data_IF_741564396456
#
_entry.id   IF_741564396456
#
_cell.length_a   1.000
_cell.length_b   1.000
_cell.length_c   1.000
_cell.angle_alpha   90.00
_cell.angle_beta   90.00
_cell.angle_gamma   90.00
#
_symmetry.space_group_name_H-M   'P 1'
#
loop_
_entity.id
_entity.type
_entity.pdbx_description
1 polymer ?
#
# COMPACT_ATOMS: atom_id res chain seq x y z
N UNK A 1 23.62 21.24 88.29
CA UNK A 1 25.17 21.42 88.84
C UNK A 1 26.17 21.78 88.12
N UNK A 2 26.72 22.94 87.75
CA UNK A 2 28.00 23.70 87.24
C UNK A 2 28.26 23.17 85.54
N UNK A 3 27.62 24.39 84.80
CA UNK A 3 28.36 25.48 84.43
C UNK A 3 30.20 25.44 84.20
N UNK A 4 30.59 25.45 82.92
CA UNK A 4 31.87 26.16 82.93
C UNK A 4 31.91 26.75 81.69
N UNK A 5 31.54 27.95 81.43
CA UNK A 5 32.32 28.90 80.37
C UNK A 5 33.60 29.00 80.20
N UNK A 6 34.06 28.91 78.78
CA UNK A 6 35.44 29.64 78.74
C UNK A 6 35.41 30.04 77.28
N UNK A 7 35.13 31.43 77.50
CA UNK A 7 36.04 32.57 75.87
C UNK A 7 37.37 32.19 75.22
N UNK A 8 37.72 32.18 74.42
CA UNK A 8 38.77 33.00 73.94
C UNK A 8 38.74 33.51 72.30
N UNK A 9 38.51 34.95 72.25
CA UNK A 9 39.14 35.71 71.78
C UNK A 9 39.79 35.61 69.97
N UNK A 10 39.65 36.55 68.99
CA UNK A 10 39.64 36.64 68.05
C UNK A 10 40.99 36.38 67.25
N UNK A 11 41.04 36.59 66.02
CA UNK A 11 42.37 36.97 65.10
C UNK A 11 41.94 37.17 63.94
N UNK A 12 41.66 37.97 63.38
CA UNK A 12 41.20 38.26 62.35
C UNK A 12 42.32 37.87 61.24
N UNK A 13 42.45 37.45 60.27
CA UNK A 13 43.54 38.17 59.15
C UNK A 13 42.50 37.76 57.67
N UNK A 14 42.42 39.06 56.78
CA UNK A 14 41.72 39.01 55.96
C UNK A 14 42.55 38.61 54.62
N UNK A 15 42.59 37.66 53.93
CA UNK A 15 42.70 37.15 52.66
C UNK A 15 41.85 36.99 51.12
N UNK A 16 42.49 38.32 50.99
CA UNK A 16 41.66 37.84 49.26
C UNK A 16 41.69 37.08 48.64
N UNK A 17 41.06 36.66 48.31
CA UNK A 17 40.96 34.93 47.64
C UNK A 17 40.11 35.48 46.02
N UNK A 18 40.02 35.29 45.00
CA UNK A 18 39.55 35.47 43.90
C UNK A 18 38.01 34.06 44.09
N UNK A 19 36.54 34.33 44.27
CA UNK A 19 35.76 33.77 43.52
C UNK A 19 35.57 33.19 42.28
N UNK A 20 36.18 31.95 41.82
CA UNK A 20 35.75 31.08 40.92
C UNK A 20 33.80 30.30 41.60
N UNK A 21 33.33 30.79 40.85
CA UNK A 21 32.18 30.95 40.66
C UNK A 21 31.66 29.36 39.89
N UNK A 22 32.24 28.04 40.16
CA UNK A 22 32.01 26.99 39.48
C UNK A 22 30.37 26.52 39.61
N UNK A 23 29.44 27.16 38.73
CA UNK A 23 27.90 26.92 38.37
C UNK A 23 27.74 25.38 38.48
N UNK A 24 27.98 24.40 39.12
CA UNK A 24 27.42 23.17 39.05
C UNK A 24 26.16 23.26 38.09
N UNK A 25 26.44 22.79 36.76
CA UNK A 25 25.13 22.09 35.51
C UNK A 25 25.16 21.25 35.98
N UNK A 26 24.16 21.23 36.80
CA UNK A 26 22.68 19.60 37.00
C UNK A 26 22.38 19.55 35.23
N UNK A 27 23.31 18.76 34.82
CA UNK A 27 23.00 18.02 33.19
C UNK A 27 21.52 16.58 33.94
N UNK A 28 20.45 17.24 33.68
CA UNK A 28 19.47 16.32 34.08
C UNK A 28 19.16 15.29 32.86
N UNK A 29 20.06 13.64 33.28
CA UNK A 29 20.07 13.26 32.06
C UNK A 29 18.83 12.70 31.56
N UNK A 30 18.54 13.10 30.56
CA UNK A 30 17.22 12.83 29.92
C UNK A 30 17.22 11.14 29.62
N UNK A 31 16.33 10.57 30.54
CA UNK A 31 15.77 9.39 30.16
C UNK A 31 15.30 9.36 28.68
N UNK A 32 16.23 7.80 28.01
CA UNK A 32 16.09 7.81 26.77
C UNK A 32 15.08 7.52 26.66
N UNK A 33 14.04 8.18 25.74
CA UNK A 33 13.08 7.80 25.95
C UNK A 33 12.49 6.41 25.30
N UNK A 34 11.49 5.68 25.86
CA UNK A 34 11.28 4.53 25.31
C UNK A 34 11.39 4.03 24.05
N UNK A 35 12.34 3.82 23.46
CA UNK A 35 12.08 2.93 21.82
C UNK A 35 11.08 2.59 21.60
N UNK A 36 9.35 3.45 21.43
CA UNK A 36 8.61 2.59 20.79
C UNK A 36 9.00 1.47 20.05
N UNK A 37 9.27 0.79 20.12
CA UNK A 37 9.40 -0.28 18.89
C UNK A 37 8.54 0.01 17.50
N UNK A 38 8.55 0.70 16.52
CA UNK A 38 7.81 1.05 15.62
C UNK A 38 7.78 -0.16 14.83
N UNK A 39 6.43 -0.67 14.98
CA UNK A 39 6.02 -2.03 14.31
C UNK A 39 6.53 -2.31 12.87
N UNK A 40 7.54 -2.74 12.08
CA UNK A 40 7.52 -2.71 10.61
C UNK A 40 6.41 -2.68 9.71
N UNK A 41 6.52 -1.88 9.11
CA UNK A 41 5.47 -2.14 8.01
C UNK A 41 5.59 -3.24 7.00
N UNK A 42 4.53 -4.10 6.15
CA UNK A 42 4.88 -4.68 5.18
C UNK A 42 4.02 -4.33 4.39
N UNK A 43 4.13 -3.63 3.45
CA UNK A 43 3.25 -2.62 2.28
C UNK A 43 2.13 -3.30 1.40
N UNK A 44 2.76 -4.48 1.25
CA UNK A 44 1.77 -5.73 0.25
C UNK A 44 1.89 -7.08 0.79
N UNK A 45 0.98 -7.57 1.21
CA UNK A 45 0.58 -9.00 1.76
C UNK A 45 0.20 -10.00 0.48
N UNK A 46 0.07 -9.57 -0.89
CA UNK A 46 -0.12 -10.16 -2.26
C UNK A 46 0.11 -11.05 -2.19
N UNK A 47 1.30 -11.52 -2.43
CA UNK A 47 2.28 -12.78 -2.81
C UNK A 47 2.18 -13.64 -1.74
N UNK A 48 2.57 -13.36 -0.35
CA UNK A 48 2.14 -14.53 0.66
C UNK A 48 0.32 -14.76 0.41
N UNK A 49 -0.31 -14.01 0.21
CA UNK A 49 -1.64 -14.86 0.12
C UNK A 49 -1.62 -15.33 -1.21
N UNK A 50 -1.28 -14.74 -2.40
CA UNK A 50 -1.34 -16.14 -3.44
C UNK A 50 -0.88 -17.44 -3.43
N UNK A 51 0.29 -17.40 -2.59
CA UNK A 51 0.96 -18.58 -2.35
C UNK A 51 -0.04 -20.00 -1.58
N UNK A 52 -0.10 -19.15 -0.50
CA UNK A 52 -1.04 -19.96 0.94
C UNK A 52 -2.36 -20.68 -0.30
N UNK A 53 -3.02 -19.34 -1.58
CA UNK A 53 -4.37 -19.63 -1.82
C UNK A 53 -3.61 -20.75 -3.32
N UNK A 54 -2.87 -20.69 -3.65
CA UNK A 54 -2.48 -21.92 -4.20
C UNK A 54 -1.78 -23.10 -3.86
N UNK A 55 -1.62 -23.53 -2.56
CA UNK A 55 -1.21 -24.43 -1.70
C UNK A 55 -2.39 -24.91 -1.54
N UNK A 56 -3.82 -24.11 -1.14
CA UNK A 56 -4.94 -24.56 -0.88
C UNK A 56 -5.60 -25.16 -2.44
N UNK A 57 -5.74 -24.68 -3.44
CA UNK A 57 -6.23 -24.36 -4.93
C UNK A 57 -4.85 -24.75 -5.94
N UNK A 58 -4.52 -25.30 -6.30
CA UNK A 58 -3.92 -25.32 -7.39
C UNK A 58 -3.87 -25.06 -8.83
N UNK A 59 -5.11 -25.21 -8.98
CA UNK A 59 -5.97 -24.65 -9.72
C UNK A 59 -5.85 -23.46 -10.96
N UNK A 60 -5.41 -22.79 -9.26
CA UNK A 60 -5.11 -21.39 -9.85
C UNK A 60 -4.04 -20.59 -10.18
N UNK A 61 -2.74 -21.49 -10.39
CA UNK A 61 -1.22 -21.62 -11.34
C UNK A 61 -1.62 -22.15 -13.00
N UNK A 62 -2.95 -22.81 -13.17
CA UNK A 62 -3.15 -23.00 -14.77
C UNK A 62 -4.04 -21.92 -14.85
N UNK A 63 -5.21 -21.37 -14.06
CA UNK A 63 -5.68 -19.89 -14.81
C UNK A 63 -5.57 -18.85 -15.18
N UNK A 64 -3.80 -18.47 -13.56
CA UNK A 64 -3.18 -17.47 -14.00
C UNK A 64 -2.06 -17.58 -15.23
N UNK A 65 -2.00 -18.72 -15.49
CA UNK A 65 -1.07 -18.90 -16.94
C UNK A 65 -1.76 -18.62 -18.16
N UNK A 66 -3.01 -19.03 -17.80
CA UNK A 66 -4.40 -18.86 -19.24
C UNK A 66 -4.19 -17.30 -19.21
N UNK A 67 -4.51 -16.51 -18.10
CA UNK A 67 -5.22 -15.01 -18.30
C UNK A 67 -3.27 -14.58 -18.92
N UNK A 68 -1.82 -15.10 -18.32
CA UNK A 68 -1.22 -14.44 -19.01
C UNK A 68 -0.86 -14.34 -20.46
N UNK A 69 -1.63 -15.77 -20.73
CA UNK A 69 -1.71 -15.91 -22.23
C UNK A 69 -2.58 -15.33 -23.01
N UNK A 70 -3.78 -14.96 -22.67
CA UNK A 70 -4.73 -14.00 -23.13
C UNK A 70 -3.87 -12.65 -23.46
N UNK A 71 -3.27 -11.99 -21.90
CA UNK A 71 -2.81 -10.96 -21.96
C UNK A 71 -1.26 -10.99 -23.14
N UNK A 72 -0.93 -11.55 -23.26
CA UNK A 72 0.42 -11.92 -24.43
C UNK A 72 -0.42 -11.82 -25.72
N UNK A 73 -1.76 -12.54 -26.20
CA UNK A 73 -2.11 -12.27 -27.24
C UNK A 73 -2.98 -10.94 -27.68
N UNK A 74 -3.29 -10.24 -25.93
CA UNK A 74 -3.99 -9.39 -26.22
C UNK A 74 -2.58 -7.84 -26.79
N UNK A 75 -1.83 -7.85 -26.28
CA UNK A 75 -0.36 -7.28 -26.04
C UNK A 75 0.20 -6.89 -27.78
N UNK A 76 -0.19 -8.09 -28.06
CA UNK A 76 0.56 -8.64 -29.81
C UNK A 76 -0.30 -8.15 -30.86
N UNK A 77 -1.79 -7.68 -30.21
CA UNK A 77 -3.72 -7.19 -31.13
C UNK A 77 -3.87 -6.18 -30.67
N UNK A 78 -3.22 -5.64 -29.68
CA UNK A 78 -4.05 -4.19 -29.16
C UNK A 78 -5.23 -3.38 -30.06
N UNK A 79 -4.61 -3.10 -31.53
CA UNK A 79 -5.47 -2.43 -32.90
C UNK A 79 -7.02 -3.50 -32.70
N UNK A 80 -7.34 -4.77 -32.59
CA UNK A 80 -7.99 -5.39 -32.94
C UNK A 80 -8.94 -5.28 -31.96
N UNK A 81 -8.80 -4.74 -30.36
CA UNK A 81 -9.16 -5.04 -29.37
C UNK A 81 -9.98 -3.33 -29.08
N UNK A 82 -9.36 -2.41 -29.82
CA UNK A 82 -9.38 -1.17 -29.68
C UNK A 82 -10.85 -0.67 -30.35
N UNK A 83 -11.87 -0.01 -29.71
CA UNK A 83 -13.08 0.06 -30.06
C UNK A 83 -14.40 -0.57 -29.26
N UNK A 84 -13.99 -1.45 -27.77
CA UNK A 84 -15.21 -1.70 -27.42
C UNK A 84 -15.56 -1.25 -25.85
N UNK A 85 -14.23 -0.44 -25.44
CA UNK A 85 -14.84 0.23 -24.61
C UNK A 85 -15.95 1.78 -24.73
N UNK A 86 -16.80 1.08 -24.06
CA UNK A 86 -17.97 2.49 -24.18
C UNK A 86 -17.30 3.52 -23.80
N UNK A 87 -17.48 4.48 -24.66
CA UNK A 87 -16.95 6.14 -24.45
C UNK A 87 -15.04 6.23 -24.23
N UNK A 88 -14.21 4.91 -24.99
CA UNK A 88 -12.80 4.97 -24.22
C UNK A 88 -12.48 5.29 -22.55
N UNK A 89 -13.59 5.30 -21.82
CA UNK A 89 -13.08 5.22 -20.53
C UNK A 89 -13.98 3.67 -19.71
N UNK A 90 -13.31 3.23 -18.66
CA UNK A 90 -13.43 1.74 -17.62
C UNK A 90 -14.32 2.77 -16.46
N UNK A 91 -15.75 2.59 -15.95
CA UNK A 91 -15.64 3.36 -14.76
C UNK A 91 -16.38 1.81 -13.83
N UNK A 92 -15.29 1.37 -13.00
CA UNK A 92 -15.33 0.81 -11.74
C UNK A 92 -16.57 0.81 -10.71
N UNK A 93 -17.15 0.06 -10.58
CA UNK A 93 -18.00 0.59 -9.35
C UNK A 93 -17.62 -0.31 -7.93
N UNK A 94 -17.43 0.39 -6.95
CA UNK A 94 -16.59 -0.45 -5.60
C UNK A 94 -17.68 -0.62 -4.89
N UNK A 95 -17.69 -1.83 -3.88
CA UNK A 95 -18.38 -2.33 -2.83
C UNK A 95 -17.29 -2.40 -1.74
N UNK A 96 -17.81 -1.26 -1.21
CA UNK A 96 -16.63 -1.17 0.43
C UNK A 96 -17.48 -2.00 1.77
N UNK A 97 -16.34 -2.63 1.84
CA UNK A 97 -17.00 -3.51 3.38
C UNK A 97 -16.23 -2.90 4.53
N UNK A 98 -16.82 -1.71 5.19
CA UNK A 98 -16.06 -1.61 6.03
C UNK A 98 -16.49 -2.64 7.33
N UNK A 99 -15.72 -3.55 8.09
CA UNK A 99 -15.63 -3.90 9.13
C UNK A 99 -14.80 -3.04 10.65
N UNK A 100 -15.45 -3.13 11.55
CA UNK A 100 -14.94 -2.34 12.02
C UNK A 100 -15.68 -2.51 13.72
N UNK A 101 -14.26 -2.47 14.86
CA UNK A 101 -14.85 -2.95 16.25
C UNK A 101 -15.59 -1.56 17.34
N UNK A 102 -14.98 -1.24 16.60
CA UNK A 102 -14.75 0.51 17.75
C UNK A 102 -15.65 1.29 16.65
N UNK A 103 -16.50 2.44 17.29
CA UNK A 103 -17.33 3.64 16.18
C UNK A 103 -15.80 4.33 15.73
N UNK A 104 -14.64 4.61 16.42
CA UNK A 104 -13.59 4.79 15.61
C UNK A 104 -12.95 4.43 14.17
N UNK A 105 -13.31 3.26 14.29
CA UNK A 105 -12.48 2.35 13.25
C UNK A 105 -13.89 2.17 11.77
N UNK A 106 -15.30 2.98 12.37
CA UNK A 106 -16.13 3.42 11.13
C UNK A 106 -16.00 4.23 10.53
N UNK A 107 -15.13 4.26 9.11
CA UNK A 107 -14.76 4.99 8.40
C UNK A 107 -15.89 5.84 7.86
N UNK A 108 -15.49 7.27 8.09
CA UNK A 108 -16.74 8.18 7.27
C UNK A 108 -16.73 7.77 5.87
N UNK A 109 -17.83 8.13 5.15
CA UNK A 109 -18.39 8.29 3.93
C UNK A 109 -17.21 9.14 2.92
N UNK A 110 -17.28 10.22 3.80
CA UNK A 110 -16.00 11.29 3.15
C UNK A 110 -14.45 10.62 3.17
N UNK A 111 -14.50 10.35 4.02
CA UNK A 111 -13.21 8.80 4.20
C UNK A 111 -12.66 7.85 3.03
N UNK A 112 -14.03 7.53 2.66
CA UNK A 112 -13.91 6.35 1.56
C UNK A 112 -14.19 7.17 0.39
N UNK A 113 -14.59 8.23 0.17
CA UNK A 113 -14.61 9.27 -0.85
C UNK A 113 -13.16 9.61 -1.65
N UNK A 114 -12.55 10.01 -0.26
CA UNK A 114 -11.38 10.77 -0.27
C UNK A 114 -10.18 9.59 -1.07
N UNK A 115 -10.86 8.11 -0.91
CA UNK A 115 -9.65 6.84 -1.48
C UNK A 115 -10.15 6.79 -2.61
N UNK A 116 -11.64 7.27 -2.91
CA UNK A 116 -12.02 6.92 -4.46
C UNK A 116 -11.32 8.18 -4.97
N UNK A 117 -11.49 9.28 -5.05
CA UNK A 117 -10.57 10.93 -5.61
C UNK A 117 -9.39 10.42 -5.86
N UNK A 118 -8.80 9.59 -4.92
CA UNK A 118 -7.33 9.06 -4.86
C UNK A 118 -6.70 8.38 -6.07
N UNK A 119 -7.90 7.29 -6.36
CA UNK A 119 -7.75 6.16 -7.03
C UNK A 119 -8.28 7.06 -8.05
N UNK A 120 -9.08 7.81 -8.28
CA UNK A 120 -9.29 8.31 -9.38
C UNK A 120 -7.98 9.49 -10.36
N UNK A 121 -7.34 10.67 -9.22
CA UNK A 121 -6.35 10.63 -9.23
C UNK A 121 -5.47 10.32 -10.15
N UNK A 122 -4.71 8.96 -9.38
CA UNK A 122 -3.79 8.08 -9.64
C UNK A 122 -3.96 7.12 -11.46
N UNK A 123 -4.40 6.75 -11.82
CA UNK A 123 -5.45 6.39 -12.65
C UNK A 123 -5.59 7.23 -14.06
N UNK A 124 -5.97 8.72 -13.65
CA UNK A 124 -6.26 9.92 -14.81
C UNK A 124 -5.27 10.56 -14.99
N UNK A 125 -3.70 10.23 -14.22
CA UNK A 125 -2.36 11.46 -14.26
C UNK A 125 -2.93 12.77 -14.00
N UNK A 126 -3.62 12.76 -12.88
CA UNK A 126 -4.45 14.02 -11.91
C UNK A 126 -3.72 14.07 -10.76
N UNK A 127 -2.89 13.51 -10.50
CA UNK A 127 -2.17 12.96 -8.96
C UNK A 127 -0.97 14.36 -8.77
N UNK A 128 -0.64 14.51 -7.66
CA UNK A 128 0.03 15.76 -7.55
C UNK A 128 1.50 15.74 -8.07
N UNK A 129 1.68 14.87 -7.91
CA UNK A 129 3.91 14.34 -7.63
C UNK A 129 3.92 14.08 -8.98
N UNK A 130 3.54 14.25 -10.18
CA UNK A 130 3.64 13.87 -11.56
C UNK A 130 4.52 15.14 -12.08
N UNK A 131 5.06 16.14 -11.09
CA UNK A 131 6.10 17.13 -11.34
C UNK A 131 7.79 16.40 -11.02
N UNK A 132 7.44 15.24 -10.47
CA UNK A 132 9.15 14.87 -9.88
C UNK A 132 9.06 13.59 -11.15
N UNK A 133 8.45 13.49 -12.00
CA UNK A 133 8.80 11.79 -12.71
C UNK A 133 9.93 12.80 -13.20
N UNK A 134 11.26 11.80 -13.44
CA UNK A 134 12.35 11.91 -14.08
C UNK A 134 12.33 11.43 -15.65
N UNK A 135 12.80 12.52 -16.35
CA UNK A 135 13.04 12.64 -18.00
C UNK A 135 13.28 11.23 -18.78
N UNK A 136 14.07 10.79 -17.90
CA UNK A 136 14.06 9.13 -18.30
C UNK A 136 12.45 8.28 -18.71
N UNK A 137 11.96 8.67 -17.54
CA UNK A 137 10.64 7.79 -17.24
C UNK A 137 9.72 8.70 -18.00
N UNK A 138 9.42 9.65 -18.27
CA UNK A 138 8.49 11.19 -18.69
C UNK A 138 7.49 10.12 -19.79
N UNK A 139 8.21 9.66 -20.99
CA UNK A 139 7.61 9.18 -22.29
C UNK A 139 6.90 8.05 -22.13
N UNK A 140 6.98 6.92 -20.82
CA UNK A 140 6.38 5.91 -20.67
C UNK A 140 5.63 6.28 -19.30
N UNK A 141 5.06 7.73 -18.89
CA UNK A 141 3.77 7.99 -17.78
C UNK A 141 2.46 7.73 -18.90
N UNK A 142 2.04 6.95 -18.13
CA UNK A 142 0.32 6.45 -18.90
C UNK A 142 -0.48 7.21 -17.93
N UNK A 143 -1.52 7.49 -18.93
CA UNK A 143 -3.12 7.26 -18.40
C UNK A 143 -3.66 6.56 -18.69
N UNK A 144 -3.78 5.59 -17.13
CA UNK A 144 -4.67 4.71 -17.01
C UNK A 144 -5.94 4.60 -18.22
N UNK A 145 -6.89 5.34 -17.76
CA UNK A 145 -8.44 6.17 -17.97
C UNK A 145 -9.05 5.08 -17.77
N UNK A 146 -9.11 4.24 -16.04
CA UNK A 146 -9.57 3.60 -15.78
C UNK A 146 -10.27 4.80 -14.60
N UNK A 147 -11.63 4.79 -14.17
CA UNK A 147 -12.42 5.78 -12.69
C UNK A 147 -12.99 4.56 -12.27
N UNK A 148 -13.41 5.01 -11.07
CA UNK A 148 -14.12 4.27 -9.89
C UNK A 148 -15.12 5.49 -9.03
N UNK A 149 -16.04 4.54 -8.61
CA UNK A 149 -16.70 5.45 -8.31
C UNK A 149 -17.74 4.28 -6.73
N UNK A 150 -18.47 4.93 -6.07
CA UNK A 150 -18.56 4.04 -5.28
C UNK A 150 -20.13 3.62 -5.15
N UNK A 151 -20.27 2.60 -5.42
CA UNK A 151 -21.79 1.53 -5.57
C UNK A 151 -22.12 1.54 -4.39
N UNK A 152 -21.60 0.85 -3.41
CA UNK A 152 -22.48 0.32 -1.82
C UNK A 152 -21.23 0.33 -0.87
N UNK A 153 -21.86 0.79 0.52
CA UNK A 153 -20.64 0.68 1.62
C UNK A 153 -21.74 -0.09 2.56
N UNK A 154 -20.91 -1.60 2.78
CA UNK A 154 -21.56 -2.29 3.85
C UNK A 154 -20.98 -2.20 5.01
N UNK A 155 -21.49 -2.29 6.28
CA UNK A 155 -20.97 -2.11 7.41
C UNK A 155 -20.83 -3.17 8.25
N UNK A 156 -19.94 -3.30 8.53
CA UNK A 156 -20.03 -5.06 9.98
C UNK A 156 -19.47 -4.20 11.52
N UNK A 157 -20.43 -4.41 11.99
CA UNK A 157 -19.50 -4.05 13.55
C UNK A 157 -19.51 -5.80 13.54
N UNK A 158 -17.87 -5.86 14.23
CA UNK A 158 -17.30 -7.04 15.03
C UNK A 158 -16.37 -6.63 16.36
N UNK A 159 -17.22 -6.78 17.55
CA UNK A 159 -16.67 -6.52 18.46
C UNK A 159 -15.74 -7.31 19.11
N UNK A 160 -15.58 -8.52 18.50
CA UNK A 160 -14.87 -9.60 19.01
C UNK A 160 -13.58 -9.92 18.82
N UNK A 161 -13.35 -9.72 17.29
CA UNK A 161 -11.90 -9.80 16.61
C UNK A 161 -10.87 -8.43 16.46
N UNK A 162 -10.18 -8.33 17.00
CA UNK A 162 -9.04 -7.08 17.04
C UNK A 162 -8.11 -7.07 16.14
N UNK A 163 -7.48 -7.93 15.59
CA UNK A 163 -7.57 -7.99 14.05
C UNK A 163 -7.51 -9.59 12.86
N UNK A 164 -7.24 -8.92 11.94
CA UNK A 164 -7.30 -9.90 10.63
C UNK A 164 -6.21 -10.89 9.81
N UNK A 165 -5.79 -11.91 10.28
CA UNK A 165 -4.95 -12.74 9.36
C UNK A 165 -5.05 -11.88 7.88
N UNK A 166 -4.33 -12.14 7.04
CA UNK A 166 -4.35 -12.28 5.65
C UNK A 166 -4.41 -13.60 4.98
N UNK A 167 -5.79 -13.79 5.46
CA UNK A 167 -6.14 -15.54 4.88
C UNK A 167 -7.80 -15.34 4.55
N UNK A 168 -8.11 -14.05 3.92
CA UNK A 168 -9.24 -14.26 3.44
C UNK A 168 -10.49 -14.13 4.45
N UNK A 169 -10.12 -14.42 5.49
CA UNK A 169 -11.66 -14.50 6.54
C UNK A 169 -12.34 -13.29 6.80
N UNK A 170 -11.92 -11.99 6.03
CA UNK A 170 -12.65 -10.96 6.75
C UNK A 170 -13.57 -11.17 5.38
N UNK A 171 -13.25 -11.55 4.17
CA UNK A 171 -14.42 -11.61 3.10
C UNK A 171 -15.45 -13.00 3.49
N UNK A 172 -15.52 -13.34 4.51
CA UNK A 172 -16.75 -14.39 4.96
C UNK A 172 -17.32 -13.88 5.65
N UNK A 173 -18.88 -13.76 6.05
CA UNK A 173 -19.85 -13.40 6.93
C UNK A 173 -19.58 -14.40 7.94
N UNK A 174 -19.74 -15.97 8.06
CA UNK A 174 -18.94 -16.62 8.43
C UNK A 174 -18.20 -16.65 9.51
N UNK A 175 -17.27 -15.92 9.27
CA UNK A 175 -16.38 -15.68 10.11
C UNK A 175 -16.00 -14.18 10.73
N UNK A 176 -17.25 -13.84 10.37
CA UNK A 176 -17.43 -12.48 11.16
C UNK A 176 -16.84 -11.12 10.25
N UNK A 177 -16.50 -11.60 8.99
CA UNK A 177 -16.67 -10.43 7.83
C UNK A 177 -17.73 -10.21 6.96
N UNK A 178 -17.45 -9.97 5.84
CA UNK A 178 -18.34 -9.29 4.98
C UNK A 178 -18.51 -10.00 3.42
N UNK A 179 -19.49 -10.63 3.07
CA UNK A 179 -19.13 -11.71 1.83
C UNK A 179 -19.44 -10.49 0.77
N UNK A 180 -18.47 -11.19 -0.48
CA UNK A 180 -18.44 -10.61 -1.59
C UNK A 180 -19.71 -10.11 -2.21
N UNK A 181 -19.57 -9.02 -2.80
CA UNK A 181 -21.09 -8.64 -3.95
C UNK A 181 -20.62 -8.67 -4.96
N UNK A 182 -21.42 -9.62 -5.70
CA UNK A 182 -21.42 -9.51 -7.30
C UNK A 182 -19.70 -9.01 -7.85
N UNK A 183 -18.84 -10.20 -7.55
CA UNK A 183 -17.55 -10.28 -8.18
C UNK A 183 -17.03 -9.43 -9.70
N UNK A 184 -18.21 -9.84 -10.69
CA UNK A 184 -17.91 -9.94 -12.05
C UNK A 184 -18.44 -8.47 -12.51
N UNK A 185 -18.78 -7.92 -11.42
CA UNK A 185 -19.36 -6.09 -11.89
C UNK A 185 -18.57 -5.45 -11.05
N UNK A 186 -18.41 -5.82 -9.55
CA UNK A 186 -18.15 -4.52 -8.96
C UNK A 186 -16.39 -5.14 -8.10
N UNK A 187 -15.65 -4.17 -8.14
CA UNK A 187 -14.45 -3.84 -7.06
C UNK A 187 -15.11 -4.24 -5.61
N UNK A 188 -14.70 -5.01 -4.94
CA UNK A 188 -14.88 -5.21 -3.92
C UNK A 188 -13.32 -4.92 -3.19
N UNK A 189 -13.89 -4.06 -2.01
CA UNK A 189 -12.71 -3.56 -1.05
C UNK A 189 -12.81 -3.91 0.33
N UNK A 190 -12.59 -4.44 1.09
CA UNK A 190 -12.59 -4.82 2.34
C UNK A 190 -11.52 -4.08 3.50
N UNK A 191 -12.38 -3.42 4.37
CA UNK A 191 -11.32 -2.20 5.19
C UNK A 191 -11.82 -3.21 6.82
N UNK A 192 -10.29 -3.68 7.55
CA UNK A 192 -10.32 -4.05 9.08
C UNK A 192 -9.53 -2.99 9.19
N UNK A 193 -9.33 -3.46 10.82
CA UNK A 193 -8.63 -2.60 12.03
C UNK A 193 -7.40 -2.71 11.74
N UNK A 194 -6.51 -3.87 11.85
CA UNK A 194 -5.82 -4.02 12.05
C UNK A 194 -5.34 -5.58 11.16
N UNK A 195 -3.74 -6.13 10.29
CA UNK A 195 -3.52 -7.14 10.00
C UNK A 195 -2.07 -7.42 10.12
N UNK A 196 -1.54 -7.64 11.13
CA UNK A 196 -0.61 -8.13 12.32
C UNK A 196 -0.21 -9.09 11.48
N UNK A 197 1.36 -9.31 10.78
CA UNK A 197 1.68 -10.41 9.96
C UNK A 197 3.09 -10.57 10.06
N UNK A 198 4.23 -11.51 10.45
CA UNK A 198 5.42 -11.37 10.46
C UNK A 198 6.11 -10.37 10.98
N UNK A 199 5.52 -9.94 12.45
CA UNK A 199 6.21 -9.25 13.53
C UNK A 199 5.92 -7.73 12.86
N UNK A 200 5.06 -7.03 11.91
CA UNK A 200 5.02 -5.68 11.39
C UNK A 200 3.25 -5.90 10.85
N UNK A 201 2.88 -4.72 10.37
CA UNK A 201 1.65 -4.65 10.62
C UNK A 201 1.36 -4.42 8.94
N UNK A 202 0.73 -5.37 8.07
CA UNK A 202 0.05 -5.30 6.76
C UNK A 202 -0.84 -3.62 6.41
N UNK A 203 -0.48 -3.15 5.47
CA UNK A 203 -1.44 -2.26 4.98
C UNK A 203 -2.19 -2.72 4.05
N UNK A 204 -2.05 -3.46 2.81
CA UNK A 204 -3.18 -4.07 2.20
C UNK A 204 -2.60 -5.73 1.40
N UNK A 205 -3.46 -6.01 0.70
CA UNK A 205 -3.05 -7.02 -0.40
C UNK A 205 -4.44 -6.99 -1.23
N UNK A 206 -4.52 -7.28 -2.30
CA UNK A 206 -5.29 -8.01 -3.02
C UNK A 206 -5.60 -9.64 -3.78
N UNK A 207 -6.48 -9.86 -4.43
CA UNK A 207 -6.25 -10.94 -4.98
C UNK A 207 -6.18 -11.29 -6.24
N UNK A 208 -5.14 -11.63 -7.22
CA UNK A 208 -4.90 -11.51 -8.18
C UNK A 208 -5.89 -12.43 -9.46
N UNK A 209 -6.09 -11.71 -10.84
CA UNK A 209 -7.27 -12.42 -11.79
C UNK A 209 -6.72 -13.79 -11.63
N UNK A 210 -7.76 -15.25 -11.92
CA UNK A 210 -7.59 -16.56 -11.70
C UNK A 210 -7.74 -16.93 -10.32
N UNK A 211 -7.80 -15.94 -9.16
CA UNK A 211 -8.23 -16.88 -7.66
C UNK A 211 -10.16 -16.77 -7.87
N UNK A 212 -10.55 -17.24 -6.38
CA UNK A 212 -11.89 -17.49 -6.41
C UNK A 212 -12.66 -16.29 -6.51
N UNK A 213 -13.52 -16.59 -7.30
CA UNK A 213 -14.74 -15.19 -7.55
C UNK A 213 -15.05 -14.65 -5.71
N UNK A 214 -15.50 -15.76 -4.73
CA UNK A 214 -15.93 -16.04 -3.87
C UNK A 214 -15.20 -14.56 -2.89
N UNK A 215 -13.74 -14.81 -3.15
CA UNK A 215 -12.81 -14.10 -2.41
C UNK A 215 -11.84 -12.60 -3.27
N UNK A 216 -12.80 -12.39 -4.66
CA UNK A 216 -12.19 -11.60 -5.35
C UNK A 216 -12.30 -10.23 -5.00
N UNK A 217 -10.89 -9.19 -5.01
CA UNK A 217 -11.19 -7.96 -4.37
C UNK A 217 -9.72 -7.94 -3.63
N UNK A 218 -9.87 -6.33 -3.06
CA UNK A 218 -8.70 -5.77 -2.53
C UNK A 218 -8.99 -5.94 -0.82
N UNK A 219 -8.07 -6.17 0.33
CA UNK A 219 -7.94 -5.51 1.54
C UNK A 219 -7.08 -4.49 1.71
N UNK A 220 -7.40 -3.64 3.05
CA UNK A 220 -6.73 -2.90 3.19
C UNK A 220 -6.93 -2.57 5.01
N UNK A 221 -5.94 -1.91 5.56
CA UNK A 221 -6.00 -1.74 6.83
C UNK A 221 -6.78 -0.11 7.10
N UNK A 222 -7.75 0.09 8.05
CA UNK A 222 -7.80 1.25 8.07
C UNK A 222 -7.11 2.45 8.03
N UNK A 223 -5.98 2.12 8.81
CA UNK A 223 -5.19 3.54 9.02
C UNK A 223 -4.67 3.72 7.25
N UNK A 224 -4.98 3.26 6.46
CA UNK A 224 -4.24 3.00 5.24
C UNK A 224 -5.17 3.72 4.14
N UNK A 225 -6.05 4.01 5.14
CA UNK A 225 -7.71 4.31 3.73
C UNK A 225 -7.53 5.76 3.71
N UNK A 226 -7.47 6.70 2.64
CA UNK A 226 -7.82 7.98 2.43
C UNK A 226 -7.08 8.89 1.04
N UNK A 227 -7.09 9.91 1.29
CA UNK A 227 -6.95 11.05 -0.27
C UNK A 227 -5.09 11.21 -0.06
N UNK A 228 -4.44 10.29 0.56
CA UNK A 228 -3.41 10.39 0.48
C UNK A 228 -2.45 9.31 0.53
N UNK A 229 -2.92 8.06 1.29
CA UNK A 229 -2.85 6.95 0.84
C UNK A 229 -2.54 6.49 -0.69
N UNK A 230 -2.02 5.37 -0.87
CA UNK A 230 -1.57 4.85 -2.31
C UNK A 230 -1.18 3.55 -1.98
N UNK A 231 -1.69 3.05 -0.78
CA UNK A 231 -1.79 1.19 -0.56
C UNK A 231 -3.15 0.92 -1.89
N UNK A 232 -4.51 1.62 -1.55
CA UNK A 232 -5.43 1.05 -2.68
C UNK A 232 -4.92 1.43 -4.13
N UNK A 233 -4.27 2.22 -4.54
CA UNK A 233 -3.86 2.40 -5.98
C UNK A 233 -2.67 0.91 -6.54
N UNK A 234 -2.01 0.65 -5.47
CA UNK A 234 -0.98 0.11 -5.71
C UNK A 234 -1.83 -1.65 -5.16
N UNK A 235 -2.63 -2.23 -4.30
CA UNK A 235 -3.45 -3.41 -4.41
C UNK A 235 -4.49 -3.38 -5.63
N UNK A 236 -5.29 -2.35 -6.01
CA UNK A 236 -5.76 -2.23 -7.09
C UNK A 236 -5.02 -2.85 -8.81
N UNK A 237 -3.67 -2.25 -8.44
CA UNK A 237 -2.90 -2.10 -9.73
C UNK A 237 -2.75 -4.28 -9.60
N UNK A 238 -2.52 -4.59 -8.77
CA UNK A 238 -2.39 -5.86 -8.33
C UNK A 238 -3.49 -7.10 -8.96
N UNK A 239 -5.28 -6.17 -8.32
CA UNK A 239 -6.62 -6.89 -8.89
C UNK A 239 -6.63 -6.72 -10.30
N UNK A 240 -5.48 -5.75 -10.97
CA UNK A 240 -5.56 -5.60 -12.88
C UNK A 240 -4.54 -6.30 -13.20
N UNK A 241 -4.26 -7.35 -12.44
CA UNK A 241 -2.74 -8.44 -13.49
C UNK A 241 -1.63 -7.01 -13.33
N UNK A 242 -0.82 -6.34 -12.50
CA UNK A 242 0.00 -5.79 -12.34
C UNK A 242 1.29 -7.03 -11.35
N UNK A 243 2.00 -7.01 -11.44
CA UNK A 243 2.94 -7.04 -10.39
C UNK A 243 4.03 -6.43 -9.87
N UNK A 244 4.59 -6.89 -8.53
CA UNK A 244 5.68 -5.44 -8.16
C UNK A 244 6.51 -5.63 -9.47
N UNK A 245 7.08 -4.40 -9.18
CA UNK A 245 8.01 -3.73 -10.34
C UNK A 245 9.65 -4.81 -10.60
N UNK A 246 9.93 -5.72 -9.10
CA UNK A 246 11.10 -5.95 -9.30
C UNK A 246 10.80 -8.02 -9.49
N UNK A 247 9.80 -7.81 -10.00
CA UNK A 247 9.40 -9.71 -9.98
C UNK A 247 9.03 -10.15 -9.09
N UNK A 248 9.19 -9.69 -7.83
CA UNK A 248 9.45 -10.57 -6.66
C UNK A 248 10.16 -11.46 -6.49
N UNK A 249 11.82 -11.44 -7.41
CA UNK A 249 12.39 -11.96 -7.42
C UNK A 249 14.31 -11.65 -8.08
N UNK A 250 14.00 -9.78 -8.10
CA UNK A 250 15.03 -9.15 -8.40
C UNK A 250 15.69 -9.59 -9.86
N UNK A 251 16.93 -9.26 -9.84
CA UNK A 251 17.41 -9.25 -11.63
C UNK A 251 17.15 -10.06 -12.58
N UNK A 252 16.93 -11.24 -11.56
CA UNK A 252 16.58 -12.46 -12.80
C UNK A 252 14.73 -12.48 -13.37
N UNK A 253 14.21 -12.08 -12.72
CA UNK A 253 12.89 -11.97 -12.49
C UNK A 253 11.51 -11.15 -13.16
N UNK A 254 11.07 -10.94 -14.44
CA UNK A 254 10.66 -10.03 -14.67
C UNK A 254 9.08 -9.88 -14.40
N UNK A 255 8.49 -8.78 -13.95
CA UNK A 255 7.13 -8.36 -14.07
C UNK A 255 6.19 -8.62 -15.10
N UNK A 256 6.62 -8.54 -16.41
CA UNK A 256 6.00 -8.91 -17.43
C UNK A 256 5.71 -7.66 -18.40
N UNK A 257 6.41 -6.55 -17.76
CA UNK A 257 6.29 -5.32 -18.57
C UNK A 257 7.41 -4.88 -18.85
N UNK A 258 7.59 -4.52 -20.81
CA UNK A 258 8.70 -4.40 -21.30
C UNK A 258 9.15 -2.93 -20.48
N UNK A 259 8.33 -1.72 -20.13
CA UNK A 259 8.68 -0.38 -19.93
C UNK A 259 9.00 -0.08 -18.43
N UNK A 260 9.16 -1.00 -17.43
CA UNK A 260 9.66 -0.96 -16.45
C UNK A 260 11.43 -1.84 -16.61
N UNK A 261 12.12 -1.00 -15.58
CA UNK A 261 13.52 -1.54 -15.94
C UNK A 261 13.63 -2.83 -14.46
N UNK A 262 14.44 -3.83 -14.89
CA UNK A 262 14.76 -4.50 -14.16
C UNK A 262 14.99 -3.96 -12.81
N UNK A 263 14.70 -4.53 -11.42
CA UNK A 263 15.16 -4.49 -10.36
C UNK A 263 15.76 -5.00 -9.44
N UNK A 264 16.58 -4.93 -8.32
CA UNK A 264 16.75 -6.17 -7.73
C UNK A 264 16.39 -6.62 -6.20
N UNK A 265 15.21 -5.64 -5.98
CA UNK A 265 13.88 -5.14 -5.17
C UNK A 265 13.79 -4.44 -5.10
N UNK A 266 12.61 -4.48 -3.49
CA UNK A 266 11.61 -3.41 -3.56
C UNK A 266 12.35 -1.87 -3.01
N UNK A 267 12.19 -1.12 -3.32
CA UNK A 267 12.75 0.38 -2.83
C UNK A 267 11.80 0.97 -1.88
N UNK A 268 12.78 1.30 -0.88
CA UNK A 268 11.68 2.15 0.25
C UNK A 268 12.11 3.72 0.55
N UNK A 269 11.17 4.12 1.30
CA UNK A 269 11.30 5.93 1.82
C UNK A 269 11.07 6.35 0.66
N UNK A 270 11.83 7.39 0.34
CA UNK A 270 11.77 8.64 -0.95
C UNK A 270 13.24 8.16 -1.44
N UNK A 271 14.09 7.07 -2.58
CA UNK A 271 15.45 7.48 -2.68
C UNK A 271 15.68 8.45 -3.82
N UNK A 272 16.71 8.82 -3.72
CA UNK A 272 17.52 10.12 -4.46
C UNK A 272 17.36 9.57 -5.98
N UNK A 273 17.16 9.72 -6.62
CA UNK A 273 17.36 9.50 -8.22
C UNK A 273 18.68 10.35 -9.04
N UNK A 274 19.47 9.07 -9.62
CA UNK A 274 18.90 7.89 -9.54
C UNK A 274 19.22 6.69 -8.54
N UNK A 275 18.51 5.88 -8.23
CA UNK A 275 18.37 4.40 -7.59
C UNK A 275 18.93 3.37 -8.72
N UNK A 276 20.01 2.88 -8.64
CA UNK A 276 20.73 2.15 -9.39
C UNK A 276 20.73 0.54 -9.24
N UNK A 277 19.82 -0.22 -9.78
CA UNK A 277 19.99 -2.17 -9.53
C UNK A 277 19.98 -2.34 -10.98
N UNK A 278 20.37 -3.48 -10.73
CA UNK A 278 20.44 -4.29 -12.36
C UNK A 278 20.53 -3.51 -13.72
N UNK A 279 21.98 -3.09 -12.91
CA UNK A 279 22.40 -2.14 -14.50
C UNK A 279 21.72 -0.31 -15.22
N UNK A 280 20.31 -0.47 -14.41
CA UNK A 280 19.64 0.70 -15.05
C UNK A 280 19.04 1.11 -13.88
N UNK A 281 18.79 2.59 -14.03
CA UNK A 281 17.80 2.93 -12.90
C UNK A 281 16.37 2.51 -12.32
N UNK A 282 16.40 2.29 -11.06
CA UNK A 282 15.07 2.02 -10.69
C UNK A 282 14.01 2.75 -10.53
N UNK A 283 12.21 2.04 -11.44
CA UNK A 283 11.28 3.31 -11.58
C UNK A 283 11.45 3.28 -9.90
N UNK A 284 11.38 4.09 -9.30
CA UNK A 284 11.11 4.22 -7.53
C UNK A 284 9.91 4.78 -7.25
N UNK A 285 9.12 5.61 -8.40
CA UNK A 285 7.77 6.22 -8.37
C UNK A 285 7.00 5.55 -8.78
N UNK A 286 7.44 4.46 -9.63
CA UNK A 286 6.03 3.28 -9.68
C UNK A 286 5.05 3.30 -8.63
N UNK A 287 3.39 3.03 -8.93
CA UNK A 287 2.98 2.82 -7.71
C UNK A 287 2.63 1.43 -7.87
N UNK A 288 3.63 0.51 -8.65
CA UNK A 288 4.17 -1.22 -8.12
C UNK A 288 5.19 -1.21 -7.46
N UNK A 289 6.27 -0.08 -6.88
CA UNK A 289 7.19 -0.12 -5.97
C UNK A 289 6.57 -0.03 -4.52
N UNK A 290 7.70 -0.01 -3.29
CA UNK A 290 7.27 0.00 -2.09
C UNK A 290 8.19 1.22 -1.33
N UNK A 291 8.27 2.16 -2.34
CA UNK A 291 8.59 3.38 -1.91
C UNK A 291 7.50 4.17 -0.82
N UNK A 292 7.56 4.98 -0.21
CA UNK A 292 6.40 5.93 0.22
C UNK A 292 5.84 7.03 -0.62
N UNK A 293 4.24 6.59 -0.21
CA UNK A 293 3.52 7.09 -1.04
C UNK A 293 3.45 8.32 -1.79
N UNK A 294 4.39 9.63 -0.74
CA UNK A 294 4.59 10.94 -1.32
C UNK A 294 5.27 11.09 -2.17
N UNK A 295 6.14 9.61 -2.85
CA UNK A 295 6.98 9.64 -4.18
C UNK A 295 6.43 8.82 -5.14
N UNK A 296 5.31 8.20 -4.69
CA UNK A 296 4.67 7.44 -5.83
C UNK A 296 3.66 8.48 -6.94
N UNK A 297 4.25 8.21 -8.01
CA UNK A 297 3.73 8.69 -9.05
C UNK A 297 3.09 8.55 -10.56
N UNK A 298 3.43 7.20 -10.89
CA UNK A 298 3.05 6.94 -12.33
C UNK A 298 2.56 5.17 -12.07
N UNK A 299 1.94 4.81 -13.44
CA UNK A 299 1.90 3.56 -13.89
C UNK A 299 2.32 4.03 -15.68
N UNK A 300 2.67 2.99 -15.97
CA UNK A 300 3.42 2.76 -17.26
C UNK A 300 1.98 2.64 -18.74
N UNK A 301 2.84 2.81 -19.49
CA UNK A 301 2.26 2.03 -21.01
C UNK A 301 2.24 0.90 -21.06
N UNK A 302 3.30 0.28 -20.53
CA UNK A 302 2.99 -1.07 -20.85
C UNK A 302 2.18 -2.10 -19.77
N UNK A 303 2.28 -1.25 -18.06
CA UNK A 303 1.27 -1.76 -16.93
C UNK A 303 -0.13 -1.18 -17.67
N UNK A 304 -0.07 -0.32 -17.96
CA UNK A 304 -1.99 0.47 -18.71
C UNK A 304 -2.15 -1.01 -19.72
N UNK A 305 -1.41 -1.61 -20.37
CA UNK A 305 -1.85 -2.65 -21.54
C UNK A 305 -2.32 -3.53 -21.12
N UNK A 306 -1.49 -4.20 -19.70
CA UNK A 306 -1.77 -5.29 -18.98
C UNK A 306 -2.82 -4.93 -18.28
N UNK A 307 -3.02 -4.15 -17.92
CA UNK A 307 -4.40 -3.80 -17.08
C UNK A 307 -5.36 -4.00 -18.14
N UNK A 308 -5.21 -3.30 -19.53
CA UNK A 308 -6.51 -3.15 -19.87
C UNK A 308 -6.79 -4.13 -20.62
N UNK A 309 -6.02 -5.58 -21.12
CA UNK A 309 -6.15 -6.85 -21.14
C UNK A 309 -6.90 -7.49 -20.31
N UNK A 310 -6.97 -7.52 -19.35
CA UNK A 310 -8.26 -7.65 -18.32
C UNK A 310 -9.49 -7.91 -18.51
N UNK A 311 -9.51 -6.75 -19.19
CA UNK A 311 -11.14 -6.28 -19.69
C UNK A 311 -11.56 -6.58 -21.28
N UNK A 312 -10.41 -6.75 -21.95
CA UNK A 312 -10.98 -6.99 -23.68
C UNK A 312 -11.86 -8.25 -23.39
N UNK A 313 -12.12 -9.17 -24.81
CA UNK A 313 -13.02 -9.85 -24.84
C UNK A 313 -12.43 -11.13 -24.56
N UNK A 314 -12.90 -11.87 -23.36
CA UNK A 314 -11.94 -13.31 -23.02
C UNK A 314 -10.82 -12.86 -22.05
N UNK A 315 -11.06 -11.55 -21.35
CA UNK A 315 -10.59 -11.33 -20.00
C UNK A 315 -11.13 -11.70 -19.25
N UNK A 316 -10.47 -11.52 -17.94
CA UNK A 316 -11.08 -12.30 -16.69
C UNK A 316 -12.11 -11.06 -15.85
N UNK A 317 -12.03 -9.75 -16.31
CA UNK A 317 -12.89 -8.85 -15.96
C UNK A 317 -13.70 -8.49 -17.29
N UNK A 318 -13.76 -8.66 -18.18
CA UNK A 318 -14.49 -8.77 -19.76
C UNK A 318 -15.90 -7.76 -19.55
N UNK A 319 -16.53 -8.86 -18.49
CA UNK A 319 -17.85 -8.39 -18.00
C UNK A 319 -17.46 -6.61 -17.07
N UNK A 320 -16.81 -6.17 -16.77
CA UNK A 320 -16.44 -4.55 -16.14
C UNK A 320 -16.96 -3.80 -17.36
N UNK A 321 -15.87 -4.30 -18.70
CA UNK A 321 -16.39 -3.10 -19.78
C UNK A 321 -17.62 -2.74 -20.22
N UNK A 322 -18.66 -3.99 -20.04
CA UNK A 322 -19.85 -3.74 -20.87
C UNK A 322 -20.83 -2.48 -20.54
#
# INVERSE_FOLDING_TARGET
MRKIILSIVALSLLIVGCQDTTEEVIIEAAIPNAIQKQESEVPCATMDVLNENILQDPGIKVRMAEIEKHTEKYLLNKEKYQGKLVNGKIVIPIVFHVIYRSASENLSLATLQAQVDALNEDFNLQNPGRGTIPAEFASVEANVGISFEIQQVIRVQNTKKRSWRPNDDMKRSSKGGSDVVNPQEYLNIWIVNSMPYRGGQILGYAQFPGGSWTTDGVVLGANFVGGTDRTATHEVGHWLNLRHIWGDGGCGVDDFVADTPLSDGANRGCPTYPDVSCGSADMTMNFMDYTNDSCLNMFTVGQKARMDAVFAPGGFRATMAD
#
